data_IF_045560636567
#
_entry.id   IF_045560636567
#
_cell.length_a   1.000
_cell.length_b   1.000
_cell.length_c   1.000
_cell.angle_alpha   90.00
_cell.angle_beta   90.00
_cell.angle_gamma   90.00
#
_symmetry.space_group_name_H-M   'P 1'
#
loop_
_entity.id
_entity.type
_entity.pdbx_description
1 polymer ?
#
# COMPACT_ATOMS: atom_id res chain seq x y z
N UNK A 1 -30.01 4.96 -29.05
CA UNK A 1 -29.26 5.89 -27.50
C UNK A 1 -28.24 5.55 -27.14
N UNK A 2 -27.77 6.13 -27.34
CA UNK A 2 -26.53 6.23 -26.30
C UNK A 2 -25.82 6.12 -25.10
N UNK A 3 -26.06 4.93 -24.22
CA UNK A 3 -25.73 4.91 -22.25
C UNK A 3 -24.46 5.69 -22.37
N UNK A 4 -25.13 6.96 -22.27
CA UNK A 4 -24.33 7.92 -20.95
C UNK A 4 -24.04 7.17 -19.95
N UNK A 5 -22.68 6.47 -19.76
CA UNK A 5 -22.32 5.91 -18.96
C UNK A 5 -22.12 6.75 -18.19
N UNK A 6 -22.27 6.81 -16.83
CA UNK A 6 -22.53 7.97 -15.78
C UNK A 6 -21.13 7.82 -15.34
N UNK A 7 -19.77 8.88 -15.58
CA UNK A 7 -18.42 8.63 -14.84
C UNK A 7 -18.68 8.50 -13.31
N UNK A 8 -17.93 7.70 -12.94
CA UNK A 8 -18.42 7.93 -11.45
C UNK A 8 -17.81 9.02 -10.85
N UNK A 9 -18.57 9.94 -10.00
CA UNK A 9 -17.76 11.49 -9.50
C UNK A 9 -17.64 11.08 -8.07
N UNK A 10 -16.38 11.38 -7.39
CA UNK A 10 -15.82 10.96 -6.27
C UNK A 10 -16.81 12.28 -5.44
N UNK A 11 -17.39 12.11 -4.61
CA UNK A 11 -18.25 12.87 -3.60
C UNK A 11 -17.31 13.27 -2.01
N UNK A 12 -17.31 14.60 -2.16
CA UNK A 12 -16.70 14.86 -0.38
C UNK A 12 -17.75 15.04 0.76
N UNK A 13 -17.75 14.08 1.40
CA UNK A 13 -18.94 13.78 2.35
C UNK A 13 -18.75 14.72 3.62
N UNK A 14 -17.36 14.18 4.00
CA UNK A 14 -16.34 14.76 4.84
C UNK A 14 -15.42 16.07 5.05
N UNK A 15 -14.86 16.94 5.61
CA UNK A 15 -13.82 17.31 5.35
C UNK A 15 -13.48 18.11 7.02
N UNK A 16 -11.95 17.75 7.70
CA UNK A 16 -11.68 18.15 8.55
C UNK A 16 -10.33 18.60 8.84
N UNK A 17 -9.99 19.58 9.26
CA UNK A 17 -8.45 20.22 9.20
C UNK A 17 -7.95 19.35 10.50
N UNK A 18 -6.78 19.16 10.59
CA UNK A 18 -5.84 19.01 11.93
C UNK A 18 -4.78 19.39 12.22
N UNK A 19 -4.56 19.57 13.40
CA UNK A 19 -3.82 20.42 13.99
C UNK A 19 -2.50 19.80 13.99
N UNK A 20 -2.13 19.15 13.08
CA UNK A 20 -1.15 17.98 12.63
C UNK A 20 -0.75 17.47 11.61
N UNK A 21 0.47 17.31 11.30
CA UNK A 21 0.97 16.68 10.15
C UNK A 21 0.70 14.93 10.06
N UNK A 22 -0.25 14.74 9.44
CA UNK A 22 -0.54 13.40 9.10
C UNK A 22 -0.05 12.57 7.78
N UNK A 23 0.67 11.10 8.47
CA UNK A 23 1.48 10.51 7.44
C UNK A 23 0.73 9.41 6.98
N UNK A 24 -0.33 9.15 7.51
CA UNK A 24 -1.04 7.79 7.43
C UNK A 24 -2.23 7.20 7.82
N UNK A 25 -3.75 6.72 7.00
CA UNK A 25 -4.63 7.01 7.17
C UNK A 25 -5.09 5.29 7.01
N UNK A 26 -6.35 4.56 7.84
CA UNK A 26 -6.52 3.55 7.72
C UNK A 26 -8.24 3.70 8.40
N UNK A 27 -9.23 2.56 7.92
CA UNK A 27 -10.42 2.38 7.74
C UNK A 27 -9.94 1.06 9.45
N UNK A 28 -10.67 1.77 10.91
CA UNK A 28 -10.22 0.21 11.25
C UNK A 28 -11.75 -0.62 10.83
N UNK A 29 -11.01 -2.21 10.92
CA UNK A 29 -11.71 -3.40 10.19
C UNK A 29 -13.20 -3.18 10.53
N UNK A 30 -14.01 -3.64 9.59
CA UNK A 30 -15.57 -3.75 10.16
C UNK A 30 -16.06 -2.65 10.81
N UNK A 31 -15.36 -1.39 10.82
CA UNK A 31 -16.00 -0.17 11.75
C UNK A 31 -16.43 0.86 10.92
N UNK A 32 -16.86 1.79 11.82
CA UNK A 32 -17.19 3.20 11.33
C UNK A 32 -15.96 4.08 11.91
N UNK A 33 -14.97 3.70 12.00
CA UNK A 33 -13.76 4.40 12.74
C UNK A 33 -12.40 4.18 11.82
N UNK A 34 -12.26 5.22 11.91
CA UNK A 34 -10.65 5.73 11.44
C UNK A 34 -9.47 6.04 11.95
N UNK A 35 -8.27 5.73 11.96
CA UNK A 35 -7.05 6.21 12.59
C UNK A 35 -5.94 6.93 11.65
N UNK A 36 -5.54 8.26 12.11
CA UNK A 36 -4.50 8.43 11.64
C UNK A 36 -3.81 8.35 12.36
N UNK A 37 -2.38 8.22 11.76
CA UNK A 37 -0.71 8.31 12.69
C UNK A 37 -0.17 9.58 11.75
N UNK A 38 0.31 10.43 12.33
CA UNK A 38 0.98 11.91 12.11
C UNK A 38 2.12 12.24 13.19
N UNK A 39 2.39 13.55 12.42
CA UNK A 39 3.31 14.23 13.95
C UNK A 39 2.90 15.24 14.24
N UNK A 40 3.04 15.72 15.66
CA UNK A 40 2.66 17.34 16.09
C UNK A 40 4.17 17.41 16.63
N UNK A 41 4.18 19.00 16.96
CA UNK A 41 5.24 19.94 17.32
C UNK A 41 6.12 19.17 18.03
N UNK A 42 7.73 19.91 17.57
CA UNK A 42 8.55 18.98 18.87
C UNK A 42 8.63 17.35 18.54
N UNK A 43 8.34 17.00 16.91
CA UNK A 43 8.38 15.73 16.63
C UNK A 43 8.00 14.34 17.43
N UNK A 44 6.93 14.56 18.18
CA UNK A 44 6.14 13.89 18.89
C UNK A 44 5.46 13.16 17.68
N UNK A 45 5.27 11.64 18.03
CA UNK A 45 4.08 11.08 17.21
C UNK A 45 2.88 11.05 17.69
N UNK A 46 2.03 10.68 17.01
CA UNK A 46 0.71 11.32 17.31
C UNK A 46 -0.35 10.16 16.51
N UNK A 47 -1.20 9.33 17.49
CA UNK A 47 -2.38 8.70 16.80
C UNK A 47 -3.65 9.06 17.22
N UNK A 48 -4.34 9.42 16.32
CA UNK A 48 -5.89 9.74 16.60
C UNK A 48 -7.02 8.60 16.05
N UNK A 49 -7.89 7.85 16.96
CA UNK A 49 -8.90 7.33 16.46
C UNK A 49 -9.81 8.16 16.21
N UNK A 50 -10.82 8.28 14.98
CA UNK A 50 -11.93 8.93 14.92
C UNK A 50 -12.99 8.12 14.73
N UNK A 51 -14.27 8.37 15.41
CA UNK A 51 -15.32 7.62 14.78
C UNK A 51 -16.29 8.61 13.88
N UNK A 52 -17.29 7.96 12.75
CA UNK A 52 -18.03 8.82 12.13
C UNK A 52 -19.29 8.75 12.75
N UNK A 53 -19.99 9.97 13.45
CA UNK A 53 -20.99 9.66 13.72
C UNK A 53 -21.52 10.63 12.92
N UNK A 54 -23.46 10.78 12.74
CA UNK A 54 -23.76 11.36 12.03
C UNK A 54 -23.51 11.96 11.10
N UNK A 55 -22.50 11.88 10.29
CA UNK A 55 -21.53 12.59 9.25
C UNK A 55 -20.66 13.42 9.61
N UNK A 56 -20.36 13.55 11.21
CA UNK A 56 -19.11 14.08 11.55
C UNK A 56 -18.36 13.38 11.94
N UNK A 57 -16.61 13.87 11.76
CA UNK A 57 -15.51 12.71 12.82
C UNK A 57 -15.25 13.28 13.91
N UNK A 58 -15.69 12.42 14.83
CA UNK A 58 -15.73 12.50 16.22
C UNK A 58 -14.59 11.98 16.88
N UNK A 59 -13.42 12.88 17.72
CA UNK A 59 -12.45 12.33 18.07
C UNK A 59 -12.62 11.17 19.71
N UNK A 60 -12.42 10.17 19.15
CA UNK A 60 -12.92 8.53 20.15
C UNK A 60 -11.44 8.61 21.44
N UNK A 61 -10.66 8.19 20.69
CA UNK A 61 -9.22 8.24 21.47
C UNK A 61 -7.88 8.38 20.78
N UNK A 62 -6.99 9.44 21.64
CA UNK A 62 -5.67 9.80 21.05
C UNK A 62 -4.62 9.50 21.66
N UNK A 63 -3.40 8.72 21.47
CA UNK A 63 -1.94 8.75 21.48
C UNK A 63 -0.96 9.51 21.33
N UNK A 64 -0.07 10.11 22.34
CA UNK A 64 1.03 10.81 22.07
C UNK A 64 2.29 9.35 21.89
N UNK A 65 2.79 9.76 20.97
CA UNK A 65 3.94 8.53 20.88
C UNK A 65 5.53 9.24 21.13
N UNK A 66 6.17 9.34 21.60
CA UNK A 66 8.17 9.65 21.88
C UNK A 66 8.54 9.73 20.09
N UNK A 67 8.25 9.35 18.85
CA UNK A 67 8.28 9.27 17.92
C UNK A 67 7.15 9.47 16.67
N UNK A 68 6.96 9.79 15.72
CA UNK A 68 6.60 9.98 14.73
C UNK A 68 6.06 8.70 13.67
N UNK A 69 4.94 7.86 13.57
CA UNK A 69 4.94 6.60 13.02
C UNK A 69 4.65 7.21 11.31
N UNK A 70 5.48 6.71 10.24
CA UNK A 70 5.66 6.93 9.09
C UNK A 70 4.80 5.77 8.24
N UNK A 71 4.72 4.91 8.63
CA UNK A 71 4.11 3.70 7.83
C UNK A 71 3.09 2.44 9.15
N UNK A 72 2.21 2.24 8.45
CA UNK A 72 1.48 1.16 9.42
C UNK A 72 0.24 0.01 8.38
N UNK A 73 0.18 -0.88 9.29
CA UNK A 73 -1.09 -1.66 8.44
C UNK A 73 -1.48 -2.57 9.96
N UNK A 74 -3.19 -2.51 9.16
CA UNK A 74 -3.87 -3.83 9.97
C UNK A 74 -4.05 -5.16 9.45
N UNK A 75 -3.28 -5.36 8.96
CA UNK A 75 -2.99 -6.88 8.04
C UNK A 75 -2.71 -8.08 9.18
N UNK A 76 -2.55 -7.59 10.57
CA UNK A 76 -2.20 -8.77 11.45
C UNK A 76 -3.54 -9.25 12.35
N UNK A 77 -5.06 -8.05 11.99
CA UNK A 77 -5.72 -7.92 13.01
C UNK A 77 -6.88 -9.11 12.74
N UNK A 78 -7.26 -9.54 14.25
CA UNK A 78 -8.14 -10.63 14.36
C UNK A 78 -9.70 -10.44 14.20
N UNK A 79 -10.38 -11.03 14.09
CA UNK A 79 -11.66 -10.73 14.41
C UNK A 79 -11.83 -10.04 16.07
N UNK A 80 -11.37 -10.83 16.76
CA UNK A 80 -11.51 -10.55 18.38
C UNK A 80 -9.94 -9.50 18.98
N UNK A 81 -8.98 -8.82 17.98
CA UNK A 81 -8.28 -7.57 18.58
C UNK A 81 -7.86 -6.84 17.29
N UNK A 82 -7.94 -5.05 17.88
CA UNK A 82 -7.32 -4.40 16.32
C UNK A 82 -5.69 -4.59 16.66
N UNK A 83 -5.18 -5.46 16.41
CA UNK A 83 -3.61 -5.01 16.43
C UNK A 83 -3.36 -4.21 15.01
N UNK A 84 -2.27 -3.21 15.65
CA UNK A 84 -2.02 -2.07 14.85
C UNK A 84 -0.76 -2.29 14.70
N UNK A 85 0.35 -2.59 13.79
CA UNK A 85 1.64 -2.30 13.04
C UNK A 85 1.44 -1.62 12.86
N UNK A 86 3.15 -0.88 13.47
CA UNK A 86 3.64 0.18 13.15
C UNK A 86 5.14 0.57 12.70
N UNK A 87 6.03 1.30 12.12
CA UNK A 87 6.87 1.66 11.90
C UNK A 87 7.15 2.93 11.81
N UNK A 88 8.02 3.62 12.95
CA UNK A 88 8.47 5.04 13.36
C UNK A 88 9.87 5.57 12.35
N UNK A 89 9.89 6.33 13.02
CA UNK A 89 11.16 7.24 12.39
C UNK A 89 12.61 6.81 12.71
N UNK A 90 12.46 6.71 14.22
CA UNK A 90 13.61 6.14 14.62
C UNK A 90 13.79 4.58 14.38
N UNK A 91 13.14 3.76 13.40
CA UNK A 91 13.41 2.82 13.10
C UNK A 91 12.91 1.64 14.03
N UNK A 92 11.88 1.73 14.83
CA UNK A 92 11.64 0.68 16.16
C UNK A 92 9.67 0.61 15.11
N UNK A 93 9.94 -0.99 15.25
CA UNK A 93 8.65 -1.12 14.53
C UNK A 93 7.98 -2.01 16.18
N UNK A 94 6.19 -1.73 16.46
CA UNK A 94 5.28 -1.80 17.29
C UNK A 94 4.05 -2.32 16.46
N UNK A 95 3.35 -3.54 17.51
CA UNK A 95 2.16 -3.69 17.45
C UNK A 95 1.36 -3.16 18.66
N UNK A 96 0.78 -2.61 18.43
CA UNK A 96 -0.56 -1.82 19.43
C UNK A 96 -1.88 -2.80 19.47
N UNK A 97 -2.30 -2.83 20.79
CA UNK A 97 -3.73 -3.12 20.63
C UNK A 97 -4.40 -1.73 20.97
N UNK A 98 -5.36 -1.45 20.16
CA UNK A 98 -6.18 -0.62 20.07
C UNK A 98 -7.17 -0.50 21.21
N UNK A 99 -7.83 -1.60 22.05
CA UNK A 99 -8.55 -2.09 22.73
C UNK A 99 -7.80 -1.63 24.12
N UNK A 100 -6.70 -2.08 24.22
CA UNK A 100 -5.99 -2.01 25.63
C UNK A 100 -5.18 -0.66 25.40
N UNK A 101 -4.43 -0.07 24.80
CA UNK A 101 -4.03 1.04 24.40
C UNK A 101 -2.34 0.69 24.56
N UNK A 102 -1.75 -0.57 24.63
CA UNK A 102 -0.82 -0.85 24.88
C UNK A 102 0.24 -1.80 23.86
N UNK A 103 1.25 -1.91 23.67
CA UNK A 103 2.16 -2.37 22.78
C UNK A 103 2.26 -4.04 23.25
N UNK A 104 1.63 -4.96 22.41
CA UNK A 104 1.79 -6.10 22.56
C UNK A 104 3.11 -6.62 22.07
N UNK A 105 3.66 -6.02 21.40
CA UNK A 105 5.09 -6.19 20.44
C UNK A 105 5.68 -5.16 20.13
N UNK A 106 6.79 -4.84 20.46
CA UNK A 106 7.56 -3.87 20.93
C UNK A 106 9.36 -4.22 20.32
N UNK A 107 9.85 -4.02 18.74
CA UNK A 107 11.63 -4.06 18.84
C UNK A 107 11.90 -2.68 18.49
N UNK A 108 12.70 -2.38 19.51
CA UNK A 108 13.61 -0.99 19.07
C UNK A 108 14.60 -1.37 18.45
N UNK A 109 14.57 -0.29 17.32
CA UNK A 109 15.73 -0.33 16.19
C UNK A 109 15.61 -1.31 15.62
N UNK A 110 14.72 -1.90 15.69
CA UNK A 110 14.53 -2.88 13.73
C UNK A 110 15.48 -2.57 12.76
N UNK A 111 14.82 -0.86 12.52
CA UNK A 111 16.03 -0.26 11.39
C UNK A 111 16.52 0.34 12.01
N UNK A 112 18.08 0.57 10.95
CA UNK A 112 18.84 2.12 11.04
C UNK A 112 18.19 3.22 10.33
N UNK A 113 17.41 3.77 11.40
CA UNK A 113 16.52 5.11 10.96
C UNK A 113 15.71 4.92 10.34
N UNK A 114 14.44 5.34 9.55
CA UNK A 114 12.88 5.55 8.90
C UNK A 114 12.47 3.90 8.44
N UNK A 115 11.67 3.82 8.99
CA UNK A 115 10.78 2.62 8.97
C UNK A 115 9.79 3.00 7.70
N UNK A 116 10.27 3.04 6.28
CA UNK A 116 9.27 3.38 5.27
C UNK A 116 7.89 2.82 5.26
N UNK A 117 8.59 1.37 4.91
CA UNK A 117 7.12 0.83 4.59
C UNK A 117 7.18 -0.52 5.45
N UNK A 118 5.66 -0.78 5.45
CA UNK A 118 5.22 -2.04 6.84
C UNK A 118 4.17 -2.73 5.94
N UNK A 119 3.79 -3.67 5.38
CA UNK A 119 2.68 -4.67 5.57
C UNK A 119 2.86 -6.28 6.24
N UNK A 120 1.39 -6.56 6.07
CA UNK A 120 1.41 -7.78 6.79
C UNK A 120 0.31 -8.53 5.84
N UNK A 121 0.33 -9.93 6.80
CA UNK A 121 -0.40 -11.00 6.13
C UNK A 121 -0.81 -12.43 7.25
N UNK A 122 -1.70 -12.80 7.24
CA UNK A 122 -2.15 -13.99 8.21
C UNK A 122 -2.82 -13.45 9.10
N UNK A 123 -3.28 -12.41 9.09
CA UNK A 123 -4.51 -11.54 9.81
C UNK A 123 -5.91 -12.48 10.20
N UNK A 124 -7.05 -11.80 10.10
CA UNK A 124 -8.16 -11.95 10.49
C UNK A 124 -8.70 -13.44 8.55
N UNK A 125 -8.29 -12.52 7.84
CA UNK A 125 -8.54 -12.98 6.22
C UNK A 125 -7.12 -13.54 5.79
N UNK A 126 -6.25 -13.92 6.25
CA UNK A 126 -5.35 -14.26 5.97
C UNK A 126 -5.25 -15.46 6.22
N UNK A 127 -4.26 -16.75 5.13
CA UNK A 127 -3.81 -18.14 5.50
C UNK A 127 -2.31 -18.32 5.84
N UNK A 128 -2.54 -19.03 6.97
CA UNK A 128 -1.32 -19.61 7.85
C UNK A 128 -0.64 -18.42 9.03
N UNK A 129 -0.04 -18.32 9.71
CA UNK A 129 0.10 -17.94 10.76
C UNK A 129 0.84 -16.35 10.31
N UNK A 130 0.55 -15.21 11.74
CA UNK A 130 0.62 -13.47 10.59
C UNK A 130 2.48 -13.55 10.98
N UNK A 131 2.13 -12.49 9.92
CA UNK A 131 3.53 -12.44 9.29
C UNK A 131 3.62 -10.80 8.78
N UNK A 132 5.15 -10.40 9.05
CA UNK A 132 5.67 -8.81 9.29
C UNK A 132 6.27 -8.34 7.94
N UNK A 133 6.19 -8.12 7.17
CA UNK A 133 7.18 -7.48 6.67
C UNK A 133 7.47 -5.86 6.72
N UNK A 134 8.73 -5.39 7.23
CA UNK A 134 9.46 -3.87 7.11
C UNK A 134 10.00 -3.56 6.14
N UNK A 135 10.35 -2.80 5.79
CA UNK A 135 11.37 -1.89 4.61
C UNK A 135 12.16 -0.18 5.39
N UNK A 136 13.04 -0.32 5.46
CA UNK A 136 14.02 0.53 6.23
C UNK A 136 14.65 1.29 5.53
N UNK A 137 15.01 2.68 5.83
CA UNK A 137 16.07 3.52 5.13
C UNK A 137 17.68 2.64 5.02
N UNK A 138 17.39 1.79 6.18
CA UNK A 138 18.88 1.28 6.11
C UNK A 138 19.05 0.21 4.82
N UNK A 139 18.06 0.08 3.72
CA UNK A 139 17.81 -0.83 2.38
C UNK A 139 17.42 -1.87 2.93
N UNK A 140 17.64 -2.56 4.47
CA UNK A 140 16.92 -4.17 4.41
C UNK A 140 15.48 -4.22 4.38
N UNK A 141 15.46 -5.12 4.06
CA UNK A 141 14.01 -5.84 4.19
C UNK A 141 13.93 -7.04 5.31
N UNK A 142 12.74 -7.12 6.43
CA UNK A 142 12.76 -7.74 7.09
C UNK A 142 11.44 -8.33 7.47
N UNK A 143 11.31 -9.51 7.55
CA UNK A 143 9.97 -10.46 7.77
C UNK A 143 10.32 -11.04 9.50
N UNK A 144 9.12 -10.83 9.64
CA UNK A 144 8.90 -10.72 11.23
C UNK A 144 7.85 -12.31 11.42
N UNK A 145 8.48 -13.34 12.46
CA UNK A 145 7.16 -13.75 12.76
C UNK A 145 6.99 -13.04 14.48
N UNK A 146 5.86 -12.84 14.45
CA UNK A 146 5.64 -12.58 16.36
C UNK A 146 6.11 -13.62 17.17
N UNK A 147 6.13 -14.81 17.06
CA UNK A 147 6.85 -15.56 17.95
C UNK A 147 7.91 -15.70 18.59
N UNK A 148 8.92 -14.67 17.68
CA UNK A 148 10.52 -14.27 17.82
C UNK A 148 10.44 -12.75 18.26
N UNK A 149 11.86 -12.43 18.71
CA UNK A 149 11.85 -11.15 18.92
C UNK A 149 13.01 -10.74 17.83
N UNK A 150 13.20 -11.41 17.01
CA UNK A 150 14.30 -11.08 15.41
C UNK A 150 13.62 -11.73 14.59
N UNK A 151 13.80 -10.74 13.47
CA UNK A 151 13.25 -10.89 12.36
C UNK A 151 13.91 -12.36 11.89
N UNK A 152 12.56 -13.34 11.25
CA UNK A 152 13.24 -14.66 10.28
C UNK A 152 14.17 -14.86 9.11
N UNK A 153 13.75 -13.28 8.31
CA UNK A 153 14.38 -13.48 7.26
C UNK A 153 14.77 -12.08 6.87
N UNK A 154 16.06 -11.99 6.85
CA UNK A 154 16.80 -10.53 5.95
C UNK A 154 17.10 -10.51 4.90
N UNK A 155 16.19 -9.20 4.38
CA UNK A 155 16.67 -9.00 2.66
C UNK A 155 17.60 -7.91 2.43
N UNK A 156 18.75 -8.20 2.15
CA UNK A 156 19.88 -7.30 1.67
C UNK A 156 19.67 -6.43 -0.03
N UNK A 157 19.85 -5.54 -0.13
CA UNK A 157 19.86 -4.73 -1.38
C UNK A 157 21.16 -5.12 -1.74
N UNK A 158 20.76 -6.14 -3.03
CA UNK A 158 21.85 -6.05 -4.12
C UNK A 158 22.70 -4.99 -4.47
N UNK A 159 24.09 -5.26 -4.58
CA UNK A 159 25.42 -4.06 -5.21
C UNK A 159 26.26 -3.42 -4.08
N UNK A 160 26.13 -3.67 -2.90
CA UNK A 160 27.30 -3.38 -2.01
C UNK A 160 28.32 -3.52 -2.52
N UNK A 161 29.47 -2.16 -3.27
CA UNK A 161 30.48 -2.01 -2.95
C UNK A 161 30.97 -1.58 -1.16
N UNK A 162 31.97 -2.75 -0.52
CA UNK A 162 32.19 -2.83 0.70
C UNK A 162 32.69 -1.53 1.09
N UNK A 163 32.71 -0.37 0.44
CA UNK A 163 33.00 1.14 0.32
C UNK A 163 32.45 1.80 1.03
N UNK A 164 31.01 1.79 2.10
CA UNK A 164 30.56 2.65 3.26
C UNK A 164 30.12 3.68 1.76
N UNK A 165 29.53 3.55 1.09
CA UNK A 165 28.32 3.97 0.37
C UNK A 165 27.11 3.62 0.51
N UNK A 166 26.29 4.94 0.92
CA UNK A 166 24.61 4.51 1.35
C UNK A 166 23.45 3.75 0.39
N UNK A 167 23.12 2.46 1.13
CA UNK A 167 22.54 1.37 0.28
C UNK A 167 21.05 1.91 -0.46
N UNK A 168 20.47 1.98 -0.83
CA UNK A 168 19.08 2.55 -2.10
C UNK A 168 18.06 2.15 -0.64
N UNK A 169 17.27 3.15 -0.13
CA UNK A 169 16.56 3.26 0.79
C UNK A 169 15.33 2.46 0.30
N UNK A 170 14.77 1.33 1.20
CA UNK A 170 13.74 0.65 0.44
C UNK A 170 11.90 1.50 1.27
N UNK A 171 11.34 1.93 0.13
CA UNK A 171 10.92 3.06 0.34
C UNK A 171 9.02 2.32 0.31
N UNK A 172 9.22 0.75 -0.09
CA UNK A 172 8.26 0.53 0.05
C UNK A 172 8.01 -1.49 -0.35
N UNK A 173 6.95 -2.08 0.55
CA UNK A 173 6.73 -3.29 0.62
C UNK A 173 5.20 -3.52 0.53
N UNK A 174 5.21 -4.57 0.11
CA UNK A 174 3.88 -5.14 0.06
C UNK A 174 3.74 -6.53 -0.33
N UNK A 175 2.79 -7.50 0.32
CA UNK A 175 2.60 -8.80 0.45
C UNK A 175 1.57 -9.35 -0.77
N UNK A 176 2.03 -9.55 -1.65
CA UNK A 176 0.94 -10.78 -2.62
C UNK A 176 -0.04 -12.09 -2.01
N UNK A 177 -1.21 -11.87 -3.05
CA UNK A 177 -1.87 -12.24 -2.38
C UNK A 177 -1.28 -14.04 -2.36
N UNK A 178 -1.95 -14.48 -1.21
CA UNK A 178 -1.63 -16.33 -1.01
C UNK A 178 -2.73 -17.35 -2.38
N UNK A 179 -1.77 -18.04 -3.29
CA UNK A 179 -2.41 -19.25 -4.21
C UNK A 179 -2.72 -20.20 -3.01
N UNK A 180 -4.28 -20.74 -2.75
CA UNK A 180 -5.38 -21.78 -2.20
C UNK A 180 -5.53 -22.76 -3.69
N UNK A 181 -4.31 -23.37 -4.06
CA UNK A 181 -4.42 -24.47 -4.79
C UNK A 181 -3.73 -25.46 -4.60
N UNK A 182 -3.85 -26.84 -4.48
CA UNK A 182 -3.36 -27.86 -4.15
C UNK A 182 -2.79 -27.84 -2.84
N UNK A 183 -2.47 -27.16 -1.80
CA UNK A 183 -2.03 -27.24 -0.44
C UNK A 183 -0.51 -26.52 -0.55
N UNK A 184 -0.36 -25.81 -1.60
CA UNK A 184 1.15 -24.63 -1.60
C UNK A 184 0.48 -23.66 -1.16
N UNK A 185 0.83 -22.98 0.11
CA UNK A 185 0.86 -21.45 -0.05
C UNK A 185 1.98 -21.13 -0.41
N UNK A 186 1.57 -20.14 -1.30
CA UNK A 186 2.70 -19.22 -2.11
C UNK A 186 2.55 -17.97 -1.80
N UNK A 187 3.98 -17.45 -0.73
CA UNK A 187 4.22 -16.26 -0.29
C UNK A 187 4.78 -15.13 -0.98
N UNK A 188 4.83 -14.16 -1.48
CA UNK A 188 5.26 -13.62 -2.44
C UNK A 188 5.01 -12.11 -1.75
N UNK A 189 6.26 -11.50 -2.13
CA UNK A 189 6.91 -10.19 -1.73
C UNK A 189 7.27 -9.18 -2.52
N UNK A 190 6.54 -8.06 -3.25
CA UNK A 190 6.89 -7.10 -3.46
C UNK A 190 7.84 -5.79 -2.96
N UNK A 191 9.38 -5.86 -3.47
CA UNK A 191 10.18 -4.58 -2.74
C UNK A 191 10.02 -3.38 -3.76
N UNK A 192 9.81 -2.09 -2.95
CA UNK A 192 10.58 -0.98 -3.81
C UNK A 192 11.75 -0.51 -3.40
N UNK A 193 12.85 0.24 -4.04
CA UNK A 193 13.74 1.27 -3.27
C UNK A 193 13.98 2.48 -4.33
N UNK A 194 14.43 3.30 -3.45
CA UNK A 194 14.45 4.74 -3.86
C UNK A 194 15.14 4.85 -5.38
N UNK A 195 16.37 4.10 -5.71
CA UNK A 195 17.09 4.21 -7.21
C UNK A 195 16.13 3.83 -8.21
N UNK A 196 14.95 3.26 -7.59
CA UNK A 196 13.83 2.31 -8.90
C UNK A 196 14.03 1.28 -9.05
N UNK A 197 15.22 0.55 -8.30
CA UNK A 197 15.19 -1.28 -8.09
C UNK A 197 13.54 -1.91 -7.34
N UNK A 198 13.28 -2.38 -8.48
CA UNK A 198 12.09 -3.04 -7.78
C UNK A 198 12.23 -4.21 -7.69
N UNK A 199 11.50 -5.32 -6.86
CA UNK A 199 11.65 -6.65 -6.44
C UNK A 199 10.84 -7.29 -6.89
N UNK A 200 10.55 -8.88 -7.28
CA UNK A 200 9.07 -9.90 -6.41
C UNK A 200 10.23 -10.61 -5.71
N UNK A 201 9.92 -11.09 -4.67
CA UNK A 201 10.73 -12.32 -3.91
C UNK A 201 9.29 -13.17 -3.20
N UNK A 202 9.69 -14.58 -3.69
CA UNK A 202 9.20 -15.78 -3.08
C UNK A 202 9.88 -16.30 -1.87
N UNK A 203 8.98 -15.92 -0.86
CA UNK A 203 9.18 -16.73 0.60
C UNK A 203 9.29 -18.06 1.00
N UNK A 204 8.48 -18.68 0.22
CA UNK A 204 8.88 -20.49 0.09
C UNK A 204 10.05 -20.64 -0.42
N UNK A 205 10.71 -19.98 -1.82
CA UNK A 205 11.77 -20.60 -2.51
C UNK A 205 12.95 -19.91 -2.12
N UNK A 206 12.80 -18.99 -1.05
CA UNK A 206 13.84 -18.11 -0.91
C UNK A 206 14.37 -17.29 -1.91
N UNK A 207 14.32 -16.78 -2.79
CA UNK A 207 14.51 -15.96 -4.04
C UNK A 207 14.13 -15.20 -4.58
N UNK A 208 14.22 -13.95 -5.60
CA UNK A 208 14.01 -13.25 -6.22
C UNK A 208 13.56 -13.91 -7.55
N UNK A 209 12.23 -13.74 -7.44
CA UNK A 209 11.67 -14.09 -8.94
C UNK A 209 11.48 -13.30 -10.38
N UNK A 210 11.47 -11.83 -9.86
CA UNK A 210 11.87 -11.19 -11.20
C UNK A 210 12.35 -9.77 -9.92
N UNK A 211 13.26 -8.67 -11.04
CA UNK A 211 13.59 -7.42 -10.86
C UNK A 211 13.93 -7.14 -12.21
N UNK A 212 13.22 -5.60 -11.90
CA UNK A 212 13.61 -4.41 -12.77
C UNK A 212 14.06 -2.86 -12.17
N UNK A 213 15.21 -2.51 -12.68
CA UNK A 213 14.94 -0.90 -12.16
C UNK A 213 13.87 -0.14 -13.44
N UNK A 214 13.15 0.84 -12.44
CA UNK A 214 12.13 1.38 -13.59
C UNK A 214 12.72 2.82 -13.35
N UNK A 215 13.97 3.26 -13.12
CA UNK A 215 15.05 4.16 -12.92
C UNK A 215 14.33 5.16 -12.64
N UNK A 216 13.40 5.70 -12.02
CA UNK A 216 12.58 6.56 -10.30
C UNK A 216 12.42 5.88 -9.79
N UNK A 217 12.43 6.38 -8.10
CA UNK A 217 11.94 5.71 -6.83
C UNK A 217 11.10 5.42 -7.18
N UNK A 218 10.70 4.28 -6.05
CA UNK A 218 9.30 3.63 -6.47
C UNK A 218 8.59 4.10 -5.04
N UNK A 219 7.00 4.43 -5.20
CA UNK A 219 6.69 5.05 -4.82
C UNK A 219 5.58 4.28 -3.62
N UNK A 220 5.05 3.22 -4.71
CA UNK A 220 4.09 2.39 -3.66
C UNK A 220 3.96 0.96 -4.76
N UNK A 221 3.49 -0.31 -3.87
CA UNK A 221 3.34 -1.44 -4.57
C UNK A 221 1.73 -1.89 -3.95
N UNK A 222 1.04 -2.29 -4.55
CA UNK A 222 -0.35 -2.81 -4.27
C UNK A 222 -0.86 -4.26 -5.21
N UNK A 223 -1.13 -5.00 -4.67
CA UNK A 223 -1.94 -6.17 -5.64
C UNK A 223 -3.17 -6.43 -5.19
N UNK A 224 -3.90 -6.57 -6.18
CA UNK A 224 -5.38 -6.48 -6.53
C UNK A 224 -5.91 -7.65 -5.74
N UNK A 225 -4.93 -8.61 -5.25
CA UNK A 225 -5.56 -9.24 -4.06
C UNK A 225 -4.65 -9.82 -2.89
N UNK A 226 -4.97 -9.93 -1.47
CA UNK A 226 -4.19 -10.75 -0.40
C UNK A 226 -4.75 -12.07 -0.49
N UNK A 227 -5.58 -12.30 -1.03
CA UNK A 227 -6.47 -13.73 -0.29
C UNK A 227 -6.84 -14.44 -1.24
N UNK A 228 -6.35 -14.20 -2.67
CA UNK A 228 -6.71 -14.74 -3.59
C UNK A 228 -5.82 -15.24 -4.95
N UNK A 229 -5.73 -15.89 -5.97
CA UNK A 229 -4.90 -16.14 -6.94
C UNK A 229 -4.66 -14.13 -6.98
N UNK A 230 -3.08 -13.86 -6.97
CA UNK A 230 -2.88 -12.83 -7.67
C UNK A 230 -3.09 -12.84 -8.73
N UNK A 231 -3.43 -11.93 -9.33
CA UNK A 231 -3.65 -11.88 -10.83
C UNK A 231 -2.87 -10.18 -11.10
N UNK A 232 -2.79 -9.06 -10.57
CA UNK A 232 -2.82 -7.87 -11.14
C UNK A 232 -1.43 -6.99 -9.93
N UNK A 233 -0.67 -6.78 -10.11
CA UNK A 233 -0.01 -5.52 -9.25
C UNK A 233 0.26 -3.84 -9.93
N UNK A 234 0.21 -3.40 -8.84
CA UNK A 234 0.45 -1.91 -9.68
C UNK A 234 1.92 -1.29 -8.55
N UNK A 235 2.60 -0.74 -9.74
CA UNK A 235 4.00 -0.03 -9.31
C UNK A 235 3.98 1.43 -9.66
N UNK A 236 4.05 2.40 -8.44
CA UNK A 236 4.18 3.79 -8.62
C UNK A 236 5.98 4.19 -8.78
N UNK A 237 5.87 5.07 -9.76
CA UNK A 237 7.34 5.55 -9.47
C UNK A 237 7.09 7.25 -9.52
N UNK A 238 8.48 8.04 -8.61
CA UNK A 238 8.91 9.57 -8.05
C UNK A 238 8.54 9.98 -10.12
N UNK A 239 8.94 9.12 -10.98
CA UNK A 239 8.44 9.62 -12.65
C UNK A 239 7.10 10.28 -12.83
N UNK A 240 6.44 10.15 -12.30
CA UNK A 240 4.71 10.43 -12.52
C UNK A 240 4.12 9.33 -13.18
N UNK A 241 4.71 7.95 -13.23
CA UNK A 241 4.66 6.88 -13.71
C UNK A 241 3.76 6.23 -12.88
N UNK A 242 2.72 5.53 -13.34
CA UNK A 242 2.72 3.89 -12.87
C UNK A 242 2.78 2.97 -14.06
N UNK A 243 2.99 1.88 -13.77
CA UNK A 243 3.07 0.88 -14.29
C UNK A 243 1.84 -0.71 -13.30
N UNK A 244 1.03 -1.37 -14.28
CA UNK A 244 0.59 -1.95 -14.20
C UNK A 244 0.73 -3.70 -14.59
N UNK A 245 1.01 -4.87 -13.71
CA UNK A 245 1.56 -6.13 -14.16
C UNK A 245 0.44 -6.69 -14.06
N UNK A 246 -0.22 -7.49 -15.65
CA UNK A 246 -0.77 -8.40 -15.18
C UNK A 246 -0.07 -9.75 -15.43
N UNK A 247 -0.88 -10.78 -14.22
CA UNK A 247 0.23 -11.52 -13.70
C UNK A 247 -0.42 -13.34 -14.73
N UNK A 248 -1.95 -12.48 -15.32
CA UNK A 248 -2.80 -13.59 -15.90
C UNK A 248 -2.67 -13.92 -17.44
N UNK A 249 -1.66 -13.11 -18.47
CA UNK A 249 -1.57 -13.32 -19.25
C UNK A 249 -0.66 -14.14 -19.66
N UNK A 250 -1.47 -15.65 -20.52
CA UNK A 250 -0.76 -16.58 -21.39
C UNK A 250 -0.11 -16.18 -22.54
N UNK A 251 -0.20 -14.77 -23.39
CA UNK A 251 0.32 -14.87 -24.71
C UNK A 251 0.74 -15.20 -24.79
N UNK A 252 1.79 -15.98 -25.99
CA UNK A 252 2.79 -15.94 -26.16
C UNK A 252 3.63 -14.94 -26.89
N UNK A 253 3.48 -14.07 -26.92
CA UNK A 253 3.86 -13.13 -27.59
C UNK A 253 4.16 -11.53 -27.41
N UNK A 254 4.23 -11.76 -25.84
CA UNK A 254 4.36 -10.52 -24.96
C UNK A 254 5.47 -11.25 -23.80
N UNK A 255 5.41 -12.33 -23.65
CA UNK A 255 6.52 -12.40 -22.42
C UNK A 255 7.93 -12.07 -22.61
N UNK A 256 8.06 -11.17 -21.58
CA UNK A 256 9.76 -11.04 -20.80
C UNK A 256 9.82 -12.55 -19.87
N UNK A 257 10.40 -13.35 -20.61
CA UNK A 257 11.21 -14.66 -19.96
C UNK A 257 11.87 -14.38 -19.30
N UNK A 258 12.04 -13.69 -17.87
CA UNK A 258 13.01 -13.65 -17.55
C UNK A 258 12.56 -14.64 -15.80
N UNK A 259 13.08 -15.81 -16.03
CA UNK A 259 13.14 -16.20 -14.61
C UNK A 259 11.79 -17.00 -14.48
N UNK A 260 11.33 -17.43 -15.48
CA UNK A 260 9.79 -18.05 -14.96
C UNK A 260 8.49 -17.56 -14.41
N UNK A 261 8.56 -16.29 -14.76
CA UNK A 261 7.67 -15.36 -13.98
C UNK A 261 6.85 -14.24 -15.21
N UNK A 262 5.58 -14.82 -15.90
CA UNK A 262 5.05 -14.66 -16.77
C UNK A 262 4.38 -13.32 -16.76
N UNK A 263 4.39 -11.83 -17.27
CA UNK A 263 3.71 -10.55 -17.09
C UNK A 263 3.52 -9.88 -18.21
N UNK A 264 2.68 -9.43 -18.26
CA UNK A 264 2.23 -8.29 -19.18
C UNK A 264 2.17 -6.69 -18.76
N UNK A 265 2.97 -5.70 -18.77
CA UNK A 265 3.27 -4.69 -18.23
C UNK A 265 2.62 -3.64 -19.49
N UNK A 266 1.84 -2.62 -18.32
CA UNK A 266 1.09 -1.56 -18.93
C UNK A 266 1.37 -0.23 -18.32
N UNK A 267 1.69 0.85 -19.53
CA UNK A 267 2.04 2.13 -18.28
C UNK A 267 1.33 2.80 -18.31
N UNK A 268 0.75 4.17 -17.91
CA UNK A 268 0.17 5.29 -18.09
C UNK A 268 0.91 6.73 -17.10
N UNK A 269 1.05 7.87 -17.93
CA UNK A 269 1.43 8.88 -17.23
C UNK A 269 0.50 9.88 -16.53
N UNK A 270 1.16 10.41 -15.21
CA UNK A 270 0.47 11.11 -14.82
C UNK A 270 1.11 12.81 -15.31
N UNK A 271 0.23 13.76 -14.90
CA UNK A 271 1.11 14.82 -14.82
C UNK A 271 1.86 15.48 -13.39
N UNK A 272 1.87 14.80 -12.92
CA UNK A 272 3.06 14.63 -11.21
C UNK A 272 2.81 13.36 -10.69
N UNK A 273 3.83 13.63 -9.24
CA UNK A 273 4.11 12.49 -8.66
C UNK A 273 2.93 11.90 -8.16
N UNK A 274 2.84 10.26 -8.43
CA UNK A 274 1.93 9.19 -7.83
C UNK A 274 2.34 8.58 -6.58
N UNK A 275 2.25 8.90 -5.33
CA UNK A 275 2.66 8.76 -4.16
C UNK A 275 2.01 7.50 -3.87
N UNK A 276 1.33 7.02 -4.22
CA UNK A 276 0.58 6.13 -3.89
C UNK A 276 -0.95 5.08 -4.82
N UNK A 277 -1.02 3.86 -4.67
CA UNK A 277 -2.25 3.47 -5.36
C UNK A 277 -3.10 2.18 -4.75
N UNK A 278 -4.44 2.20 -4.72
CA UNK A 278 -5.16 0.96 -3.78
C UNK A 278 -6.54 1.03 -4.85
N UNK A 279 -6.13 -0.45 -5.17
CA UNK A 279 -6.91 -1.50 -5.80
C UNK A 279 -8.39 -1.31 -5.06
N UNK A 280 -9.17 -1.76 -5.62
CA UNK A 280 -10.88 -1.42 -5.36
C UNK A 280 -11.23 -2.85 -4.89
N UNK A 281 -11.38 -2.67 -3.17
CA UNK A 281 -11.49 -4.22 -2.91
C UNK A 281 -12.59 -4.64 -3.25
N UNK A 282 -13.80 -4.05 -3.95
CA UNK A 282 -14.93 -4.82 -4.31
C UNK A 282 -15.23 -5.04 -6.18
N UNK A 283 -14.12 -4.72 -6.94
CA UNK A 283 -13.83 -4.85 -8.36
C UNK A 283 -11.90 -4.47 -8.61
N UNK A 284 -11.53 -5.72 -8.44
CA UNK A 284 -10.12 -6.12 -8.77
C UNK A 284 -9.96 -5.39 -10.16
N UNK A 285 -10.60 -4.38 -11.14
CA UNK A 285 -10.38 -4.11 -12.17
C UNK A 285 -10.02 -2.70 -12.27
N UNK A 286 -10.38 -1.97 -11.05
CA UNK A 286 -10.45 -0.53 -10.54
C UNK A 286 -9.42 -0.45 -9.31
N UNK A 287 -8.69 0.90 -9.73
CA UNK A 287 -7.67 1.15 -8.49
C UNK A 287 -7.77 2.90 -8.53
N UNK A 288 -7.37 3.12 -7.66
CA UNK A 288 -6.98 4.83 -7.26
C UNK A 288 -5.60 5.23 -7.45
N UNK A 289 -5.23 6.64 -7.88
CA UNK A 289 -4.18 6.93 -7.72
C UNK A 289 -4.07 8.30 -6.94
N UNK A 290 -2.91 8.15 -5.91
CA UNK A 290 -2.91 9.43 -4.97
C UNK A 290 -1.77 10.20 -6.02
N UNK A 291 -2.23 11.67 -6.44
CA UNK A 291 -1.54 12.43 -6.46
C UNK A 291 -0.88 13.68 -5.92
N UNK A 292 0.63 13.89 -6.49
CA UNK A 292 1.18 15.06 -5.81
C UNK A 292 0.62 16.55 -5.70
N UNK A 293 -0.60 16.70 -6.81
CA UNK A 293 -1.25 17.77 -7.06
C UNK A 293 -2.60 17.52 -6.64
N UNK A 294 -2.76 16.79 -5.27
CA UNK A 294 -4.21 16.68 -4.75
C UNK A 294 -5.12 16.48 -5.50
N UNK A 295 -5.05 15.70 -6.74
CA UNK A 295 -5.89 14.83 -7.40
C UNK A 295 -6.18 13.41 -6.76
N UNK A 296 -7.37 12.66 -6.59
CA UNK A 296 -7.45 11.46 -6.65
C UNK A 296 -8.14 11.03 -7.99
N UNK A 297 -7.39 10.00 -8.89
CA UNK A 297 -7.89 9.62 -9.97
C UNK A 297 -8.49 8.13 -9.92
N UNK A 298 -9.17 7.78 -10.53
CA UNK A 298 -9.68 6.11 -10.39
C UNK A 298 -9.78 5.92 -12.16
N UNK A 299 -9.05 4.63 -12.03
CA UNK A 299 -8.37 4.23 -13.59
C UNK A 299 -9.49 2.33 -13.66
N UNK A 300 -9.80 2.27 -14.77
CA UNK A 300 -10.30 1.00 -14.33
C UNK A 300 -9.18 -0.07 -15.98
N UNK A 301 -8.42 -1.30 -15.51
CA UNK A 301 -8.45 -1.93 -17.01
C UNK A 301 -9.54 -3.08 -17.02
N UNK A 302 -9.56 -3.21 -18.54
CA UNK A 302 -9.81 -3.57 -18.63
C UNK A 302 -9.41 -4.92 -19.69
N UNK A 303 -9.59 -5.91 -19.66
CA UNK A 303 -9.62 -7.38 -19.91
C UNK A 303 -10.08 -7.32 -21.26
N UNK A 304 -9.63 -7.04 -22.29
CA UNK A 304 -9.82 -7.61 -23.60
C UNK A 304 -9.91 -9.27 -23.98
N UNK A 305 -11.26 -9.61 -24.06
CA UNK A 305 -10.85 -10.73 -24.73
C UNK A 305 -10.39 -10.83 -26.23
N UNK A 306 -9.70 -11.75 -26.68
CA UNK A 306 -8.49 -11.72 -27.85
C UNK A 306 -9.42 -11.38 -29.55
N UNK A 307 -10.63 -11.19 -29.46
CA UNK A 307 -11.32 -11.41 -30.41
C UNK A 307 -11.97 -10.29 -31.30
N UNK A 308 -11.82 -9.32 -30.69
CA UNK A 308 -12.07 -7.89 -31.87
C UNK A 308 -10.59 -6.96 -32.39
N UNK A 309 -10.30 -7.01 -33.07
CA UNK A 309 -9.59 -6.93 -34.80
C UNK A 309 -9.44 -5.46 -34.70
N UNK A 310 -10.54 -4.92 -33.98
CA UNK A 310 -10.94 -3.33 -33.69
C UNK A 310 -10.33 -3.08 -32.07
N UNK A 311 -9.46 -3.69 -31.28
CA UNK A 311 -9.21 -3.29 -30.42
C UNK A 311 -7.75 -2.89 -30.39
N UNK A 312 -7.16 -2.98 -31.15
CA UNK A 312 -5.81 -3.29 -31.53
C UNK A 312 -4.77 -1.85 -30.63
N UNK A 313 -6.18 -0.67 -30.68
CA UNK A 313 -5.82 0.73 -30.19
C UNK A 313 -6.09 1.58 -29.49
N UNK A 314 -7.41 0.63 -28.48
CA UNK A 314 -7.71 1.05 -27.63
C UNK A 314 -6.45 0.72 -25.95
N UNK A 315 -6.12 1.96 -25.18
CA UNK A 315 -5.86 2.05 -23.91
C UNK A 315 -6.25 0.97 -22.90
N UNK A 316 -5.71 -0.07 -23.12
CA UNK A 316 -6.17 -1.29 -21.57
C UNK A 316 -6.19 -0.48 -20.51
N UNK A 317 -5.85 0.55 -20.25
CA UNK A 317 -6.04 1.32 -19.05
C UNK A 317 -6.60 2.58 -19.49
N UNK A 318 -8.14 2.63 -18.91
CA UNK A 318 -8.94 3.90 -18.87
C UNK A 318 -8.96 4.60 -17.96
N UNK A 319 -9.00 5.76 -17.89
CA UNK A 319 -9.14 6.90 -16.77
C UNK A 319 -10.59 7.11 -16.44
N UNK A 320 -11.37 6.74 -15.53
CA UNK A 320 -12.61 6.93 -15.37
C UNK A 320 -13.11 8.09 -14.43
N UNK A 321 -12.37 8.70 -13.73
CA UNK A 321 -12.34 10.33 -13.34
C UNK A 321 -11.11 10.40 -12.74
N UNK A 322 -11.25 12.02 -12.49
CA UNK A 322 -9.97 13.01 -12.81
C UNK A 322 -10.31 13.69 -11.68
N UNK A 323 -10.16 14.08 -9.88
CA UNK A 323 -11.14 14.63 -9.02
C UNK A 323 -9.68 15.51 -8.08
N UNK A 324 -9.45 16.49 -8.54
CA UNK A 324 -9.05 17.41 -7.60
C UNK A 324 -9.63 17.49 -6.26
N UNK A 325 -9.16 17.00 -5.24
CA UNK A 325 -9.88 16.45 -3.41
C UNK A 325 -9.25 17.20 -3.19
N UNK A 326 -7.81 17.77 -2.68
CA UNK A 326 -6.72 18.44 -2.03
C UNK A 326 -6.18 19.13 -2.39
N UNK A 327 -5.77 20.45 -1.96
CA UNK A 327 -4.53 21.41 -2.36
C UNK A 327 -3.55 21.02 -2.32
N UNK A 328 -3.14 19.85 -1.30
CA UNK A 328 -1.73 19.76 -1.17
C UNK A 328 -1.80 17.86 -1.56
N UNK A 329 -0.17 17.36 -1.63
CA UNK A 329 -0.31 15.66 -2.02
C UNK A 329 -1.11 15.42 -1.22
N UNK A 330 -1.85 14.14 -1.48
CA UNK A 330 -2.82 12.95 -1.09
C UNK A 330 -1.33 11.45 -0.60
N UNK A 331 -1.45 11.46 0.70
CA UNK A 331 -0.58 11.08 1.25
C UNK A 331 -0.79 9.41 1.98
N UNK A 332 -1.93 9.68 2.32
CA UNK A 332 -2.63 8.31 3.07
C UNK A 332 -3.84 8.17 2.25
N UNK A 333 -4.48 7.22 1.82
CA UNK A 333 -5.53 6.52 1.54
C UNK A 333 -5.77 5.05 2.16
N UNK A 334 -6.94 4.57 2.27
CA UNK A 334 -7.87 3.66 2.58
C UNK A 334 -9.37 3.38 1.89
N UNK A 335 -9.69 2.46 1.14
CA UNK A 335 -10.69 1.99 0.81
C UNK A 335 -11.41 0.99 2.24
N UNK A 336 -13.41 1.74 2.64
CA UNK A 336 -13.98 1.23 3.51
C UNK A 336 -14.37 -0.54 2.50
N UNK A 337 -13.81 -1.48 3.55
CA UNK A 337 -13.95 -2.68 3.22
C UNK A 337 -14.91 -3.35 3.00
N UNK A 338 -16.47 -3.20 3.82
CA UNK A 338 -17.57 -3.34 3.66
C UNK A 338 -18.62 -2.25 2.82
N UNK A 339 -18.47 -1.22 2.84
CA UNK A 339 -18.88 -0.15 2.60
C UNK A 339 -18.60 0.49 1.19
N UNK A 340 -19.18 -0.21 -0.06
CA UNK A 340 -18.58 -0.08 -1.59
C UNK A 340 -18.15 1.51 -1.95
N UNK A 341 -17.28 1.95 -2.17
CA UNK A 341 -16.99 3.26 -2.54
C UNK A 341 -16.73 4.25 -1.56
N UNK A 342 -17.03 3.60 -0.84
CA UNK A 342 -16.03 4.64 1.09
C UNK A 342 -15.25 4.49 0.82
N UNK A 343 -14.17 5.70 0.89
CA UNK A 343 -12.51 5.94 1.47
C UNK A 343 -12.94 7.22 1.96
N UNK A 344 -11.49 6.98 2.99
CA UNK A 344 -10.88 8.31 3.58
C UNK A 344 -9.43 8.41 3.01
N UNK A 345 -8.57 9.75 2.98
CA UNK A 345 -7.86 9.87 2.59
C UNK A 345 -7.17 11.06 3.78
N UNK A 346 -5.69 11.53 3.59
CA UNK A 346 -5.09 12.70 4.18
C UNK A 346 -4.19 13.10 3.17
N UNK A 347 -3.80 14.45 3.70
CA UNK A 347 -2.99 15.47 2.24
C UNK A 347 -2.19 16.17 3.61
N UNK A 348 -0.96 16.32 2.47
CA UNK A 348 -0.10 17.53 3.49
C UNK A 348 -0.48 18.73 3.89
N UNK A 349 -1.88 19.10 3.52
CA UNK A 349 -2.75 20.68 3.97
C UNK A 349 -2.92 20.33 5.28
N UNK A 350 -2.52 19.13 6.13
CA UNK A 350 -3.18 18.51 7.24
C UNK A 350 -4.88 18.52 7.27
N UNK A 351 -5.26 17.78 6.07
CA UNK A 351 -7.22 18.00 5.81
C UNK A 351 -7.21 16.08 6.12
N UNK A 352 -8.26 15.73 6.61
CA UNK A 352 -8.83 14.47 6.30
C UNK A 352 -10.00 14.62 5.44
N UNK A 353 -10.14 13.31 4.97
CA UNK A 353 -11.61 13.74 4.28
C UNK A 353 -12.36 11.54 4.28
N UNK A 354 -13.36 12.13 4.08
CA UNK A 354 -14.14 10.79 3.61
C UNK A 354 -14.93 11.40 2.65
N UNK A 355 -14.65 10.23 1.67
CA UNK A 355 -14.99 10.43 -0.22
C UNK A 355 -15.94 8.86 0.12
N UNK A 356 -17.26 9.40 -1.02
CA UNK A 356 -17.57 8.44 -1.83
C UNK A 356 -18.13 8.49 -3.41
N UNK A 357 -17.22 7.30 -3.80
CA UNK A 357 -18.09 7.26 -5.45
C UNK A 357 -19.26 7.11 -5.61
#
# INVERSE_FOLDING_TARGET
MSDISLVPKIKTLISKKLNYTPYNIHWLPYSSKVIITGEIYNSKGIIQIYNLIKGRLCLDVEYIRPFPSKCSTFGISSFSSYDFALGDFEGNFQILNLEKGIANYDIKKAHEGIIHGIDAIGGKNGIGPPEIVTGGKDGMVKIWDLRNDKPVTVLEPKGIEKNGKNFPECWTVAYAGVSIGDGSEERKLGIGYDNGDFKIFDLRMDKVLYGENLKNGICSIDFDSKNNPLNKMIVTTLGSKFYLFDLNNNDNNDINLNNNFKYKRLYDEVNTTVWGTKFFPQNRNIFASLCGNGCLNLYEYKNSDFNDENYINSKKIKLLTNNKICSAPIIGFDWHYVNSGLCCLVSLDNIVKICKL
#
